data_IF_321362440498
#
_entry.id   IF_321362440498
#
_cell.length_a   1.000
_cell.length_b   1.000
_cell.length_c   1.000
_cell.angle_alpha   90.00
_cell.angle_beta   90.00
_cell.angle_gamma   90.00
#
_symmetry.space_group_name_H-M   'P 1'
#
loop_
_entity.id
_entity.type
_entity.pdbx_description
1 polymer ?
#
# COMPACT_ATOMS: atom_id res chain seq x y z
N UNK A 1 -34.66 24.33 7.46
CA UNK A 1 -33.80 23.53 6.34
C UNK A 1 -33.46 21.86 6.91
N UNK A 2 -33.88 21.20 6.50
CA UNK A 2 -33.39 19.82 7.13
C UNK A 2 -32.15 19.27 6.64
N UNK A 3 -31.44 18.94 8.04
CA UNK A 3 -29.86 18.22 7.73
C UNK A 3 -30.25 16.85 7.15
N UNK A 4 -30.64 16.31 6.12
CA UNK A 4 -30.57 15.00 5.58
C UNK A 4 -29.51 14.42 6.26
N UNK A 5 -29.46 13.96 7.24
CA UNK A 5 -28.69 12.54 8.04
C UNK A 5 -29.05 11.60 6.66
N UNK A 6 -27.78 11.74 5.85
CA UNK A 6 -27.08 10.54 4.91
C UNK A 6 -26.41 9.97 5.75
N UNK A 7 -27.37 8.90 6.41
CA UNK A 7 -26.93 7.73 7.00
C UNK A 7 -26.42 6.76 6.11
N UNK A 8 -26.13 6.61 4.82
CA UNK A 8 -25.72 5.99 3.87
C UNK A 8 -24.07 5.24 4.43
N UNK A 9 -23.57 4.34 4.18
CA UNK A 9 -22.72 3.43 4.39
C UNK A 9 -21.73 3.84 3.16
N UNK A 10 -22.34 3.85 2.07
CA UNK A 10 -22.06 3.97 0.55
C UNK A 10 -21.81 5.31 0.39
N UNK A 11 -20.99 5.91 0.80
CA UNK A 11 -20.43 7.37 0.57
C UNK A 11 -19.69 7.49 -1.01
N UNK A 12 -19.90 8.76 -1.48
CA UNK A 12 -18.83 8.66 -2.67
C UNK A 12 -17.28 8.50 -2.27
N UNK A 13 -16.92 9.15 -0.96
CA UNK A 13 -15.42 9.41 -0.39
C UNK A 13 -14.88 7.67 0.00
N UNK A 14 -15.79 7.04 0.70
CA UNK A 14 -15.80 5.50 1.02
C UNK A 14 -15.35 4.97 -0.59
N UNK A 15 -15.94 4.84 -1.64
CA UNK A 15 -15.78 4.25 -2.59
C UNK A 15 -14.65 4.84 -3.18
N UNK A 16 -13.98 6.05 -2.99
CA UNK A 16 -13.22 6.30 -3.72
C UNK A 16 -11.73 5.91 -3.31
N UNK A 17 -11.83 6.10 -1.52
CA UNK A 17 -10.73 5.77 -0.87
C UNK A 17 -10.74 4.10 -1.14
N UNK A 18 -11.74 3.10 -1.33
CA UNK A 18 -11.46 2.10 -1.11
C UNK A 18 -10.76 1.62 -2.50
N UNK A 19 -11.12 2.23 -3.79
CA UNK A 19 -10.43 2.10 -4.82
C UNK A 19 -8.96 2.64 -5.06
N UNK A 20 -8.59 3.72 -3.94
CA UNK A 20 -7.36 4.03 -4.13
C UNK A 20 -6.14 3.26 -3.76
N UNK A 21 -6.90 2.31 -2.38
CA UNK A 21 -6.19 1.17 -1.56
C UNK A 21 -6.12 0.48 -2.50
N UNK A 22 -6.91 -0.26 -3.13
CA UNK A 22 -7.02 -1.64 -3.85
C UNK A 22 -6.14 -1.41 -5.14
N UNK A 23 -6.18 -0.14 -5.68
CA UNK A 23 -5.25 -0.06 -7.01
C UNK A 23 -3.80 0.38 -6.19
N UNK A 24 -3.60 0.79 -5.16
CA UNK A 24 -2.33 0.94 -4.20
C UNK A 24 -1.37 -0.25 -4.46
N UNK A 25 -2.20 -1.01 -3.08
CA UNK A 25 -1.77 -2.23 -2.70
C UNK A 25 -2.06 -3.22 -3.92
N UNK A 26 -2.67 -3.59 -4.79
CA UNK A 26 -2.84 -4.27 -6.14
C UNK A 26 -1.41 -4.27 -6.71
N UNK A 27 -0.83 -2.97 -7.15
CA UNK A 27 0.39 -2.46 -7.64
C UNK A 27 1.41 -3.28 -6.59
N UNK A 28 1.92 -2.83 -5.87
CA UNK A 28 2.50 -3.29 -4.55
C UNK A 28 2.63 -4.92 -3.97
N UNK A 29 1.80 -5.18 -4.07
CA UNK A 29 2.03 -6.83 -4.17
C UNK A 29 2.34 -7.42 -5.21
N UNK A 30 2.59 -6.90 -6.31
CA UNK A 30 3.20 -7.43 -7.52
C UNK A 30 4.49 -7.47 -7.57
N UNK A 31 5.49 -6.75 -6.41
CA UNK A 31 7.12 -6.42 -6.63
C UNK A 31 7.93 -7.58 -7.00
N UNK A 32 7.45 -8.49 -5.60
CA UNK A 32 7.99 -9.78 -5.97
C UNK A 32 8.25 -10.59 -7.47
N UNK A 33 7.06 -10.63 -8.01
CA UNK A 33 7.50 -11.50 -9.53
C UNK A 33 8.20 -10.49 -10.38
N UNK A 34 8.82 -9.25 -10.27
CA UNK A 34 9.71 -8.74 -11.20
C UNK A 34 11.25 -9.07 -10.73
N UNK A 35 11.46 -9.96 -9.45
CA UNK A 35 12.90 -10.02 -9.00
C UNK A 35 14.00 -11.00 -10.54
N UNK A 36 12.62 -12.45 -10.56
CA UNK A 36 13.69 -12.80 -11.67
C UNK A 36 13.57 -12.24 -12.84
N UNK A 37 13.11 -11.58 -13.36
CA UNK A 37 12.88 -11.52 -14.95
C UNK A 37 13.89 -9.86 -14.57
N UNK A 38 14.18 -9.02 -13.80
CA UNK A 38 15.13 -8.08 -13.64
C UNK A 38 16.12 -8.75 -13.40
N UNK A 39 16.56 -9.88 -12.85
CA UNK A 39 17.85 -10.63 -12.20
C UNK A 39 18.57 -10.67 -13.55
N UNK A 40 17.51 -11.65 -14.29
CA UNK A 40 17.99 -12.29 -15.68
C UNK A 40 18.17 -11.29 -16.51
N UNK A 41 17.56 -9.88 -16.73
CA UNK A 41 18.22 -8.88 -17.87
C UNK A 41 19.60 -8.35 -17.41
N UNK A 42 19.84 -8.09 -16.15
CA UNK A 42 20.61 -7.26 -16.26
C UNK A 42 22.28 -8.23 -14.96
N UNK A 43 21.88 -9.42 -14.75
CA UNK A 43 22.90 -10.82 -14.00
C UNK A 43 23.13 -9.92 -12.84
N UNK A 44 22.07 -9.00 -12.07
CA UNK A 44 22.00 -8.95 -10.91
C UNK A 44 21.79 -9.71 -10.38
N UNK A 45 22.87 -9.75 -8.83
CA UNK A 45 22.27 -10.57 -7.51
C UNK A 45 20.67 -10.66 -7.25
N UNK A 46 20.05 -11.55 -6.30
CA UNK A 46 18.41 -11.48 -6.35
C UNK A 46 18.82 -10.39 -4.66
N UNK A 47 20.54 -10.54 -4.06
CA UNK A 47 19.95 -9.76 -3.19
C UNK A 47 19.63 -8.31 -3.05
N UNK A 48 20.39 -8.01 -4.07
CA UNK A 48 20.29 -6.25 -4.86
C UNK A 48 18.65 -6.01 -4.78
N UNK A 49 18.22 -7.32 -5.43
CA UNK A 49 16.80 -6.21 -5.64
C UNK A 49 15.67 -7.12 -4.65
N UNK A 50 16.17 -7.72 -3.72
CA UNK A 50 15.63 -8.01 -1.93
C UNK A 50 16.03 -6.50 -1.27
N UNK A 51 17.21 -6.04 -1.66
CA UNK A 51 17.53 -4.45 -0.45
C UNK A 51 16.85 -3.58 -0.93
N UNK A 52 16.42 -3.71 -2.40
CA UNK A 52 15.43 -2.40 -2.76
C UNK A 52 14.37 -2.64 -2.47
N UNK A 53 13.34 -3.79 -2.08
CA UNK A 53 12.10 -4.18 -0.82
C UNK A 53 12.44 -3.55 0.06
N UNK A 54 13.33 -4.40 0.48
CA UNK A 54 13.34 -3.93 1.92
C UNK A 54 13.39 -2.09 2.08
N UNK A 55 14.69 -1.72 1.40
CA UNK A 55 14.55 -0.17 1.34
C UNK A 55 13.12 0.55 1.45
N UNK A 56 12.60 -0.10 0.24
CA UNK A 56 11.20 0.43 0.06
C UNK A 56 10.31 0.58 0.89
N UNK A 57 9.93 -0.88 1.85
CA UNK A 57 9.62 -0.88 3.13
C UNK A 57 9.81 0.00 4.06
N UNK A 58 11.03 -0.12 4.29
CA UNK A 58 11.77 1.29 5.25
C UNK A 58 11.35 2.68 5.00
N UNK A 59 11.01 2.98 3.40
CA UNK A 59 10.81 4.40 3.64
C UNK A 59 9.13 4.51 3.18
N UNK A 60 8.60 3.34 3.00
CA UNK A 60 7.15 3.13 3.29
C UNK A 60 6.87 3.68 5.30
N UNK A 61 7.69 3.03 5.84
CA UNK A 61 7.59 3.14 7.49
C UNK A 61 7.86 4.32 7.62
N UNK A 62 8.56 5.04 7.98
CA UNK A 62 9.51 6.42 8.07
C UNK A 62 8.38 7.44 7.26
N UNK A 63 7.84 7.08 6.25
CA UNK A 63 7.38 7.79 5.50
C UNK A 63 5.73 8.49 5.67
N UNK A 64 5.39 7.00 6.55
CA UNK A 64 3.74 7.31 7.02
C UNK A 64 3.50 8.24 7.97
N UNK A 65 4.51 8.57 9.07
CA UNK A 65 4.19 9.22 10.05
C UNK A 65 4.43 10.58 9.42
N UNK A 66 5.38 11.14 8.44
CA UNK A 66 5.91 12.45 8.04
C UNK A 66 4.56 12.59 7.42
N UNK A 67 4.03 11.50 6.54
CA UNK A 67 2.53 12.14 5.45
C UNK A 67 1.31 12.55 6.17
N UNK A 68 1.02 11.88 7.20
CA UNK A 68 0.21 11.88 8.17
C UNK A 68 0.31 13.52 8.71
N UNK A 69 1.34 13.54 9.41
CA UNK A 69 1.60 14.93 9.41
C UNK A 69 1.27 15.90 8.51
N UNK A 70 1.89 15.80 7.31
CA UNK A 70 1.50 16.29 6.01
C UNK A 70 0.15 16.68 6.05
N UNK A 71 -0.46 15.72 5.89
CA UNK A 71 -1.97 15.87 5.60
C UNK A 71 -2.91 16.27 6.75
N UNK A 72 -2.00 16.75 7.84
CA UNK A 72 -2.75 17.50 9.16
C UNK A 72 -2.77 18.89 8.61
N UNK A 73 -1.76 19.28 8.22
CA UNK A 73 -0.91 20.82 8.07
C UNK A 73 -1.57 21.31 6.36
N UNK A 74 -1.76 20.35 5.64
CA UNK A 74 -1.70 20.70 3.93
C UNK A 74 -2.91 20.22 3.43
N UNK A 75 -3.46 19.22 4.07
CA UNK A 75 -4.99 18.67 3.79
C UNK A 75 -4.71 16.74 2.96
N UNK A 76 -5.43 16.50 3.24
CA UNK A 76 -5.44 15.01 2.88
C UNK A 76 -5.30 14.77 1.40
N UNK A 77 -5.48 15.61 0.63
CA UNK A 77 -5.94 15.37 -0.92
C UNK A 77 -4.37 15.88 -1.32
N UNK A 78 -4.11 16.67 -0.90
CA UNK A 78 -2.53 17.10 -1.25
C UNK A 78 -1.64 15.98 -0.93
N UNK A 79 -2.00 15.37 0.32
CA UNK A 79 -0.83 14.19 0.45
C UNK A 79 -1.04 13.07 -0.26
N UNK A 80 -2.15 12.65 -0.30
CA UNK A 80 -2.61 11.50 -1.47
C UNK A 80 -2.03 11.60 -2.72
N UNK A 81 -2.18 13.19 -3.33
CA UNK A 81 -1.82 13.28 -4.42
C UNK A 81 -0.31 13.34 -4.64
N UNK A 82 0.12 13.73 -3.59
CA UNK A 82 1.89 13.73 -3.73
C UNK A 82 2.21 12.54 -3.84
N UNK A 83 1.96 11.68 -3.00
CA UNK A 83 2.18 9.98 -2.74
C UNK A 83 1.75 9.12 -3.96
N UNK A 84 0.18 9.91 -4.93
CA UNK A 84 0.24 9.16 -6.18
C UNK A 84 1.45 9.64 -6.87
N UNK A 85 1.79 10.39 -7.10
CA UNK A 85 2.90 11.06 -7.77
C UNK A 85 4.51 10.45 -7.57
N UNK A 86 4.41 10.38 -6.34
CA UNK A 86 5.77 9.66 -6.09
C UNK A 86 6.02 8.31 -6.30
N UNK A 87 4.59 7.94 -6.06
CA UNK A 87 4.77 5.86 -6.73
C UNK A 87 4.40 6.01 -7.75
N UNK A 88 3.95 6.82 -9.19
CA UNK A 88 3.76 6.89 -9.74
C UNK A 88 5.37 7.07 -10.78
N UNK A 89 6.24 8.03 -10.08
CA UNK A 89 7.84 8.67 -11.02
C UNK A 89 7.93 7.69 -10.26
N UNK A 90 8.11 6.96 -9.16
CA UNK A 90 9.29 5.96 -8.54
C UNK A 90 9.06 4.89 -9.92
N UNK A 91 7.80 4.77 -9.82
CA UNK A 91 8.16 2.87 -10.53
C UNK A 91 8.30 3.64 -12.55
N UNK A 92 8.05 4.48 -12.66
CA UNK A 92 8.05 5.13 -14.20
C UNK A 92 9.93 5.48 -14.34
N UNK A 93 10.10 5.62 -13.38
CA UNK A 93 12.05 5.77 -13.52
C UNK A 93 12.74 4.36 -13.21
N UNK A 94 11.88 4.05 -12.54
CA UNK A 94 12.28 2.49 -12.44
C UNK A 94 12.31 1.11 -13.74
N UNK A 95 11.39 1.63 -14.71
CA UNK A 95 11.10 0.88 -15.48
C UNK A 95 12.64 1.16 -16.12
N UNK A 96 13.68 2.05 -16.57
CA UNK A 96 14.89 2.77 -17.00
C UNK A 96 15.96 2.65 -16.47
N UNK A 97 15.67 1.76 -15.28
CA UNK A 97 16.86 1.99 -14.13
C UNK A 97 17.51 0.71 -14.82
N UNK A 98 19.17 0.80 -15.05
CA UNK A 98 20.20 -0.28 -15.32
C UNK A 98 21.28 -0.70 -14.37
N UNK A 99 20.91 -0.08 -13.09
CA UNK A 99 22.02 -0.58 -11.89
C UNK A 99 21.05 -0.54 -10.89
N UNK A 100 21.69 -1.87 -9.78
CA UNK A 100 21.15 -1.74 -8.38
C UNK A 100 20.65 -0.71 -7.51
N UNK A 101 22.12 0.43 -7.84
CA UNK A 101 21.87 1.43 -6.44
C UNK A 101 21.16 2.41 -7.55
N UNK A 102 20.46 2.38 -8.63
CA UNK A 102 19.38 3.55 -8.86
C UNK A 102 17.97 2.92 -8.86
N UNK A 103 17.75 1.47 -8.88
CA UNK A 103 16.51 1.03 -8.41
C UNK A 103 16.34 0.77 -6.79
N UNK A 104 17.16 0.81 -6.14
CA UNK A 104 17.23 0.76 -4.52
C UNK A 104 16.94 2.40 -4.43
N UNK A 105 17.99 3.24 -5.14
CA UNK A 105 17.35 4.65 -4.86
C UNK A 105 16.10 5.12 -5.05
N UNK A 106 15.59 4.52 -5.93
CA UNK A 106 14.37 4.73 -6.63
C UNK A 106 13.17 4.00 -5.50
N UNK A 107 13.39 2.84 -5.27
CA UNK A 107 12.81 2.24 -4.64
C UNK A 107 12.20 3.21 -2.59
N UNK A 108 13.04 3.90 -2.50
CA UNK A 108 12.94 5.33 -1.54
C UNK A 108 11.41 5.89 -2.04
N UNK A 109 11.90 6.68 -3.12
CA UNK A 109 10.40 7.14 -4.04
C UNK A 109 9.04 6.37 -3.68
N UNK A 110 8.93 5.17 -4.19
CA UNK A 110 7.96 4.30 -3.77
C UNK A 110 7.68 3.82 -2.74
N UNK A 111 8.50 4.04 -1.87
CA UNK A 111 8.05 3.89 -0.27
C UNK A 111 6.84 5.04 0.14
N UNK A 112 7.96 6.02 0.12
CA UNK A 112 7.46 7.20 0.40
C UNK A 112 6.02 7.66 -0.58
N UNK A 113 5.63 7.33 -1.67
CA UNK A 113 4.64 7.28 -2.49
C UNK A 113 3.69 6.18 -1.61
N UNK A 114 4.02 4.71 -1.24
CA UNK A 114 3.22 4.16 -0.47
C UNK A 114 2.58 4.64 0.55
N UNK A 115 3.44 5.15 1.17
CA UNK A 115 3.31 6.05 2.77
C UNK A 115 2.32 6.86 2.57
N UNK A 116 2.24 8.08 1.78
CA UNK A 116 1.07 9.29 0.94
C UNK A 116 -0.14 8.74 0.63
N UNK A 117 0.03 8.05 -0.07
CA UNK A 117 -0.97 7.05 -0.65
C UNK A 117 -1.75 6.14 0.01
N UNK A 118 -1.39 5.59 1.12
CA UNK A 118 -1.99 4.14 1.44
C UNK A 118 -2.32 4.63 2.62
N UNK A 119 -2.69 3.32 3.46
CA UNK A 119 -3.88 3.15 4.63
C UNK A 119 -3.90 4.52 5.42
N UNK A 120 -2.86 5.42 6.00
CA UNK A 120 -2.52 6.31 7.18
C UNK A 120 -3.42 7.36 6.92
N UNK A 121 -3.38 8.14 5.72
CA UNK A 121 -3.93 9.27 4.78
C UNK A 121 -5.48 8.59 4.41
N UNK A 122 -5.15 7.61 3.54
CA UNK A 122 -6.86 7.38 2.80
C UNK A 122 -7.67 7.27 4.10
N UNK A 123 -7.29 6.03 5.27
CA UNK A 123 -8.31 5.59 6.30
C UNK A 123 -8.63 6.75 7.22
N UNK A 124 -7.89 7.60 7.04
CA UNK A 124 -8.33 9.27 8.03
C UNK A 124 -9.05 10.15 7.34
N UNK A 125 -9.08 9.84 5.92
CA UNK A 125 -9.96 10.53 5.04
C UNK A 125 -11.29 9.83 5.11
N UNK A 126 -11.38 8.70 5.31
CA UNK A 126 -12.71 7.67 4.99
C UNK A 126 -13.39 7.91 6.52
N UNK A 127 -12.70 7.63 7.33
CA UNK A 127 -13.30 7.68 9.08
C UNK A 127 -13.75 9.60 9.25
N UNK A 128 -12.91 10.11 9.09
CA UNK A 128 -13.77 11.52 9.01
C UNK A 128 -14.70 12.10 7.99
N UNK A 129 -14.50 11.17 7.19
CA UNK A 129 -15.61 11.36 6.11
C UNK A 129 -17.17 10.86 6.26
N UNK A 130 -17.14 9.93 7.89
CA UNK A 130 -17.65 9.09 7.78
C UNK A 130 -18.84 9.33 9.46
N UNK A 131 -20.07 8.83 9.48
CA UNK A 131 -20.75 8.96 10.77
C UNK A 131 -19.79 8.28 11.50
N UNK A 132 -20.26 8.71 12.92
CA UNK A 132 -19.35 7.73 14.01
C UNK A 132 -20.04 6.27 14.56
N UNK A 133 -21.15 6.25 14.36
CA UNK A 133 -21.82 4.54 14.06
C UNK A 133 -21.49 3.64 12.96
N UNK A 134 -20.91 4.34 11.69
CA UNK A 134 -20.66 3.45 10.84
C UNK A 134 -18.98 3.16 10.46
N UNK A 135 -18.55 4.38 11.12
CA UNK A 135 -16.86 4.43 11.20
C UNK A 135 -16.48 3.22 11.16
N UNK A 136 -16.93 2.31 12.29
CA UNK A 136 -15.37 1.14 11.89
C UNK A 136 -15.86 -0.24 10.74
N UNK A 137 -17.06 0.31 10.25
CA UNK A 137 -17.38 -0.53 9.04
C UNK A 137 -16.74 -0.02 7.91
N UNK A 138 -17.20 1.24 7.81
CA UNK A 138 -16.44 1.75 6.92
C UNK A 138 -15.09 1.64 6.59
N UNK A 139 -14.65 1.77 7.85
CA UNK A 139 -12.81 1.53 7.73
C UNK A 139 -12.43 0.23 7.29
N UNK A 140 -13.23 -0.95 7.25
CA UNK A 140 -13.49 -2.20 7.56
C UNK A 140 -12.81 -2.40 6.27
N UNK A 141 -14.57 -1.94 5.56
CA UNK A 141 -14.26 -2.06 3.96
C UNK A 141 -13.05 -1.32 3.22
N UNK A 142 -12.74 -0.36 3.72
CA UNK A 142 -11.08 0.53 2.82
C UNK A 142 -10.24 -0.23 3.07
N UNK A 143 -10.29 -1.17 3.84
CA UNK A 143 -9.05 -2.09 4.82
C UNK A 143 -9.03 -3.01 3.92
N UNK A 144 -10.46 -3.88 3.49
CA UNK A 144 -10.77 -5.05 3.23
C UNK A 144 -10.47 -5.06 1.28
N UNK A 145 -10.07 -3.52 1.05
CA UNK A 145 -10.61 -3.31 -0.51
C UNK A 145 -9.16 -3.05 -0.56
N UNK A 146 -8.50 -2.73 0.05
CA UNK A 146 -6.84 -3.00 0.18
C UNK A 146 -6.17 -4.39 -0.15
N UNK A 147 -6.74 -5.04 0.89
CA UNK A 147 -6.60 -6.38 0.90
C UNK A 147 -6.79 -7.46 -0.39
N UNK A 148 -7.93 -7.04 -1.06
CA UNK A 148 -8.38 -7.47 -2.59
C UNK A 148 -7.35 -6.85 -3.14
N UNK A 149 -7.05 -6.15 -3.52
CA UNK A 149 -6.23 -5.47 -4.42
C UNK A 149 -5.01 -6.25 -4.61
N UNK A 150 -4.34 -7.15 -3.48
CA UNK A 150 -3.38 -7.99 -2.56
C UNK A 150 -3.43 -9.22 -3.44
N UNK A 151 -4.85 -9.46 -3.72
CA UNK A 151 -5.28 -11.11 -4.23
C UNK A 151 -5.38 -10.44 -6.10
N UNK A 152 -5.67 -9.44 -5.91
CA UNK A 152 -5.89 -9.13 -7.35
C UNK A 152 -4.23 -8.79 -8.68
N UNK A 153 -3.67 -8.31 -7.64
CA UNK A 153 -2.80 -7.60 -8.51
C UNK A 153 -1.39 -8.25 -9.04
N UNK A 154 -1.17 -9.30 -8.52
CA UNK A 154 -0.27 -10.37 -8.87
C UNK A 154 -1.15 -11.28 -10.28
N UNK A 155 -2.10 -11.61 -10.10
CA UNK A 155 -2.58 -12.18 -11.23
C UNK A 155 -2.77 -11.37 -13.06
N UNK A 156 -3.02 -10.24 -12.47
CA UNK A 156 -2.91 -9.38 -13.33
C UNK A 156 -1.45 -8.59 -13.70
N UNK A 157 -0.57 -8.83 -12.82
CA UNK A 157 1.10 -8.94 -13.00
C UNK A 157 1.56 -9.80 -14.11
N UNK A 158 1.24 -11.12 -13.86
CA UNK A 158 1.49 -12.17 -14.03
C UNK A 158 1.09 -12.62 -15.64
N UNK A 159 -0.10 -12.04 -16.04
CA UNK A 159 -0.79 -11.88 -17.15
C UNK A 159 0.53 -10.68 -17.60
N UNK A 160 0.27 -9.67 -17.77
CA UNK A 160 1.22 -8.80 -18.52
C UNK A 160 2.60 -9.45 -18.60
N UNK A 161 3.21 -9.60 -17.68
CA UNK A 161 4.55 -10.24 -17.79
C UNK A 161 4.46 -11.39 -18.63
N UNK A 162 3.80 -12.29 -18.61
CA UNK A 162 3.51 -13.11 -20.17
C UNK A 162 3.62 -12.55 -21.42
N UNK A 163 3.13 -10.91 -21.62
CA UNK A 163 3.06 -11.04 -23.38
C UNK A 163 3.34 -9.30 -23.36
N UNK A 164 4.09 -9.17 -22.30
CA UNK A 164 5.31 -8.34 -22.45
C UNK A 164 6.89 -8.31 -21.70
N UNK A 165 7.72 -7.08 -21.87
CA UNK A 165 8.70 -7.25 -21.17
C UNK A 165 8.45 -6.40 -19.75
N UNK A 166 9.08 -6.84 -18.53
CA UNK A 166 8.67 -6.15 -17.28
C UNK A 166 8.77 -4.38 -16.96
N UNK A 167 9.78 -4.07 -18.20
CA UNK A 167 9.43 -2.39 -17.92
C UNK A 167 8.43 -2.05 -18.17
N UNK A 168 7.84 -2.48 -19.45
CA UNK A 168 6.50 -1.86 -20.22
C UNK A 168 5.60 -2.42 -18.67
N UNK A 169 5.56 -3.25 -18.38
CA UNK A 169 4.55 -3.28 -16.77
C UNK A 169 4.66 -2.29 -15.85
N UNK A 170 5.95 -1.77 -15.73
CA UNK A 170 6.51 -0.50 -14.81
C UNK A 170 5.83 0.48 -15.21
N UNK A 171 5.73 0.78 -16.27
CA UNK A 171 5.26 1.94 -17.18
C UNK A 171 3.72 1.82 -16.98
N UNK A 172 3.07 0.61 -17.23
CA UNK A 172 1.37 0.72 -17.54
C UNK A 172 1.19 0.85 -15.82
N UNK A 173 1.92 0.13 -14.79
CA UNK A 173 1.61 0.91 -13.51
C UNK A 173 1.88 1.92 -13.02
N UNK A 174 2.57 2.48 -13.15
CA UNK A 174 3.12 4.57 -13.10
C UNK A 174 1.83 4.78 -13.92
N UNK A 175 1.31 4.56 -15.37
CA UNK A 175 -0.29 5.40 -15.78
C UNK A 175 -1.44 4.97 -15.00
N UNK A 176 -1.90 3.78 -14.13
CA UNK A 176 -2.78 3.34 -13.54
C UNK A 176 -2.21 3.93 -12.20
N UNK A 177 -1.69 4.50 -11.85
CA UNK A 177 -0.84 5.24 -10.67
C UNK A 177 -1.62 6.60 -10.73
N UNK A 178 -1.40 7.28 -11.57
CA UNK A 178 -1.74 8.72 -12.35
C UNK A 178 -3.18 8.87 -12.62
N UNK A 179 -3.58 8.02 -13.45
CA UNK A 179 -4.83 7.96 -13.73
C UNK A 179 -5.83 8.14 -12.22
N UNK A 180 -5.34 6.76 -10.81
CA UNK A 180 -5.87 7.00 -9.98
C UNK A 180 -5.91 8.00 -8.95
N UNK A 181 -5.20 9.49 -9.93
CA UNK A 181 -5.69 10.33 -8.57
C UNK A 181 -6.60 10.98 -9.19
N UNK A 182 -7.65 10.93 -10.18
CA UNK A 182 -8.93 11.52 -10.46
C UNK A 182 -9.15 11.31 -9.40
N UNK A 183 -9.77 10.18 -8.46
CA UNK A 183 -10.48 9.26 -7.39
C UNK A 183 -10.11 10.57 -6.37
N UNK A 184 -9.41 11.76 -6.17
CA UNK A 184 -8.75 11.90 -4.95
C UNK A 184 -9.68 13.62 -4.82
N UNK A 185 -10.19 13.80 -5.89
CA UNK A 185 -11.43 15.30 -5.34
C UNK A 185 -12.39 14.83 -4.78
N UNK A 186 -12.84 13.30 -4.82
CA UNK A 186 -14.07 12.77 -4.13
C UNK A 186 -13.77 12.84 -3.08
N UNK A 187 -12.48 12.53 -2.32
CA UNK A 187 -11.93 12.37 -1.37
C UNK A 187 -12.38 14.09 0.04
N UNK A 188 -13.63 14.33 0.45
CA UNK A 188 -14.24 15.89 0.35
C UNK A 188 -14.24 15.33 1.94
N UNK A 189 -13.55 16.14 3.08
CA UNK A 189 -13.53 15.96 4.33
C UNK A 189 -14.88 16.82 4.75
N UNK A 190 -15.56 16.53 6.09
CA UNK A 190 -16.55 17.72 6.57
C UNK A 190 -15.51 18.54 6.80
N UNK A 191 -15.26 20.29 6.59
CA UNK A 191 -14.61 21.30 7.28
C UNK A 191 -15.09 21.83 8.95
N UNK A 192 -15.95 20.98 9.27
CA UNK A 192 -16.99 21.48 10.81
C UNK A 192 -16.74 20.13 11.49
N UNK A 193 -15.72 19.10 11.29
CA UNK A 193 -15.49 18.17 12.47
C UNK A 193 -14.72 18.39 12.94
N UNK A 194 -14.68 19.43 14.06
CA UNK A 194 -13.29 19.91 14.83
C UNK A 194 -12.93 18.29 15.13
N UNK A 195 -11.27 18.14 14.93
CA UNK A 195 -10.38 17.52 15.11
C UNK A 195 -9.82 18.42 16.03
N UNK A 196 -10.09 17.92 17.78
CA UNK A 196 -9.42 18.20 18.59
C UNK A 196 -7.84 18.21 17.93
N UNK A 197 -7.12 19.44 17.64
CA UNK A 197 -6.01 19.61 17.25
C UNK A 197 -5.12 19.36 19.03
N UNK A 198 -4.54 18.33 18.97
CA UNK A 198 -3.55 17.77 20.11
C UNK A 198 -2.74 18.85 20.30
N UNK A 199 -2.29 19.49 21.11
CA UNK A 199 -1.55 20.42 21.17
C UNK A 199 -0.18 20.37 21.44
N UNK A 200 0.03 18.59 21.64
CA UNK A 200 0.76 17.55 22.21
C UNK A 200 1.85 17.78 21.21
N UNK A 201 3.23 17.91 21.45
CA UNK A 201 4.58 17.53 20.52
C UNK A 201 4.64 16.17 20.21
N UNK A 202 4.83 15.90 19.03
CA UNK A 202 5.20 14.15 18.22
C UNK A 202 5.97 13.70 19.38
N UNK A 203 7.01 14.64 19.70
CA UNK A 203 8.10 13.91 20.59
C UNK A 203 7.55 13.19 22.19
N UNK A 204 5.83 14.26 22.43
CA UNK A 204 5.60 13.77 23.91
C UNK A 204 4.77 12.44 23.77
N UNK A 205 3.86 12.29 22.54
CA UNK A 205 2.82 11.82 22.16
C UNK A 205 3.75 10.55 21.67
N UNK A 206 4.89 9.95 21.00
CA UNK A 206 5.94 8.89 21.14
C UNK A 206 6.51 9.18 22.47
N UNK A 207 7.06 9.35 23.26
CA UNK A 207 6.89 8.91 24.83
C UNK A 207 5.86 8.10 25.63
N UNK A 208 5.04 8.50 25.23
CA UNK A 208 3.88 7.95 26.31
C UNK A 208 3.62 6.54 25.24
N UNK A 209 3.10 6.59 24.33
CA UNK A 209 3.05 5.49 23.37
C UNK A 209 3.88 4.67 23.88
N UNK A 210 5.49 4.58 23.94
CA UNK A 210 6.69 3.88 23.90
C UNK A 210 6.60 3.68 25.72
N UNK A 211 5.83 4.03 26.43
CA UNK A 211 5.50 4.07 27.91
C UNK A 211 4.38 2.93 28.12
N UNK A 212 3.64 2.83 26.82
CA UNK A 212 2.30 1.73 27.13
C UNK A 212 2.62 0.58 26.50
N UNK A 213 2.40 -0.50 27.90
CA UNK A 213 2.92 -1.83 27.60
C UNK A 213 1.84 -2.09 26.69
N UNK A 214 0.77 -1.86 26.24
CA UNK A 214 -0.40 -1.83 25.22
C UNK A 214 -0.39 -1.40 23.75
N UNK A 215 0.48 -0.31 23.69
CA UNK A 215 0.96 0.03 22.78
C UNK A 215 2.14 -0.74 21.82
N UNK A 216 2.54 -1.47 23.15
CA UNK A 216 4.57 -2.00 23.10
C UNK A 216 3.89 -3.30 21.95
N UNK A 217 3.07 -3.84 22.85
CA UNK A 217 2.17 -5.32 22.41
C UNK A 217 1.44 -5.29 20.75
N UNK A 218 1.13 -4.19 21.02
CA UNK A 218 0.11 -4.32 19.33
C UNK A 218 1.42 -3.69 18.17
N UNK A 219 2.32 -3.09 18.76
CA UNK A 219 3.65 -2.66 17.72
C UNK A 219 4.05 -3.70 17.51
N UNK A 220 4.66 -4.61 18.67
CA UNK A 220 4.92 -6.22 18.34
C UNK A 220 4.10 -6.90 17.75
N UNK A 221 2.85 -7.10 17.98
CA UNK A 221 2.10 -8.21 16.84
C UNK A 221 2.22 -7.69 15.44
N UNK A 222 2.02 -5.96 14.93
CA UNK A 222 1.93 -5.95 14.15
C UNK A 222 3.04 -5.61 13.00
N UNK A 223 4.14 -5.17 14.16
CA UNK A 223 5.67 -5.92 13.18
C UNK A 223 5.76 -7.41 12.57
N UNK A 224 5.90 -8.08 13.40
CA UNK A 224 5.41 -9.57 13.27
C UNK A 224 4.69 -9.85 12.11
N UNK A 225 3.47 -9.33 11.95
CA UNK A 225 2.61 -9.49 10.82
C UNK A 225 3.18 -8.75 9.42
N UNK A 226 3.74 -7.57 9.44
CA UNK A 226 4.49 -6.83 8.31
C UNK A 226 5.61 -7.77 8.35
N UNK A 227 6.30 -8.07 8.97
CA UNK A 227 7.45 -9.16 8.69
C UNK A 227 7.32 -9.87 7.85
N UNK A 228 5.95 -11.14 8.20
CA UNK A 228 5.80 -11.91 7.39
C UNK A 228 5.07 -11.73 5.88
N UNK A 229 4.85 -10.50 5.96
CA UNK A 229 4.12 -10.31 4.95
C UNK A 229 4.92 -9.71 3.64
N UNK A 230 5.77 -9.15 4.08
CA UNK A 230 7.04 -8.56 3.44
C UNK A 230 8.11 -9.91 2.78
N UNK A 231 8.09 -11.02 3.54
CA UNK A 231 8.86 -11.98 3.27
C UNK A 231 7.87 -12.84 2.38
N UNK A 232 6.89 -12.89 2.23
CA UNK A 232 5.93 -13.90 1.40
C UNK A 232 5.61 -13.22 -0.21
N UNK A 233 5.48 -11.97 0.11
CA UNK A 233 5.50 -11.08 -1.18
C UNK A 233 6.70 -11.02 -1.83
N UNK A 234 7.70 -10.78 -1.23
CA UNK A 234 8.89 -10.23 -1.55
C UNK A 234 10.58 -11.99 -2.16
N UNK A 235 9.72 -12.79 -1.56
CA UNK A 235 10.86 -14.17 -1.57
C UNK A 235 9.87 -15.39 -2.11
N UNK A 236 8.54 -15.45 -1.80
CA UNK A 236 8.11 -16.67 -1.55
C UNK A 236 7.82 -17.12 -3.29
N UNK A 237 7.78 -15.71 -4.06
CA UNK A 237 7.67 -16.27 -5.56
C UNK A 237 8.64 -16.90 -6.24
N UNK A 238 9.79 -16.41 -5.82
CA UNK A 238 11.30 -16.75 -6.35
C UNK A 238 11.80 -18.28 -6.02
N UNK A 239 11.39 -18.32 -4.26
CA UNK A 239 11.86 -19.86 -4.09
C UNK A 239 10.72 -20.90 -4.38
N UNK A 240 9.73 -20.75 -4.28
CA UNK A 240 8.66 -21.71 -5.52
C UNK A 240 8.80 -21.73 -7.00
N UNK A 241 9.52 -21.03 -7.78
CA UNK A 241 9.64 -20.71 -9.11
C UNK A 241 10.90 -21.89 -9.10
N UNK A 242 11.93 -21.84 -7.85
CA UNK A 242 12.67 -22.48 -7.77
C UNK A 242 12.93 -23.93 -7.30
N UNK A 243 12.15 -23.94 -6.47
CA UNK A 243 11.61 -25.43 -5.77
C UNK A 243 11.02 -26.21 -6.42
N UNK A 244 10.17 -25.64 -7.70
CA UNK A 244 9.52 -26.58 -8.50
C UNK A 244 9.47 -26.93 -9.69
N UNK A 245 9.26 -28.36 -9.99
CA UNK A 245 9.40 -28.94 -10.96
C UNK A 245 8.73 -28.49 -11.82
N UNK A 246 9.63 -28.36 -13.70
CA UNK A 246 9.39 -27.83 -14.49
C UNK A 246 7.93 -27.97 -14.72
N UNK A 247 6.74 -28.78 -14.20
CA UNK A 247 5.40 -29.03 -14.80
C UNK A 247 4.53 -27.55 -13.97
N UNK A 248 4.84 -27.18 -12.49
CA UNK A 248 4.48 -26.13 -12.21
C UNK A 248 5.13 -24.53 -12.52
N UNK A 249 5.09 -23.97 -13.35
CA UNK A 249 5.71 -22.89 -13.42
C UNK A 249 5.26 -21.83 -12.63
N UNK A 250 6.01 -20.82 -11.99
CA UNK A 250 6.37 -19.83 -11.65
C UNK A 250 4.59 -18.86 -10.91
N UNK A 251 4.61 -18.69 -11.94
CA UNK A 251 3.36 -17.55 -12.24
C UNK A 251 2.05 -18.58 -11.31
N UNK A 252 1.52 -19.49 -11.87
CA UNK A 252 0.41 -20.31 -10.37
C UNK A 252 0.48 -19.94 -9.40
N UNK A 253 1.60 -20.48 -8.99
CA UNK A 253 2.13 -20.91 -7.33
C UNK A 253 2.28 -18.98 -6.83
N UNK A 254 2.96 -17.80 -7.61
CA UNK A 254 3.36 -16.76 -7.00
C UNK A 254 1.46 -16.41 -6.85
N UNK A 255 0.69 -16.54 -7.59
CA UNK A 255 -0.73 -16.06 -7.52
C UNK A 255 -1.35 -16.99 -6.52
N UNK A 256 -1.10 -18.31 -6.34
CA UNK A 256 -1.31 -18.78 -5.23
C UNK A 256 -1.07 -18.11 -3.55
N UNK A 257 0.43 -18.31 -3.53
CA UNK A 257 0.63 -18.03 -2.50
C UNK A 257 0.79 -15.95 -1.84
N UNK A 258 0.90 -15.29 -2.85
CA UNK A 258 0.33 -13.91 -2.54
C UNK A 258 -1.40 -13.94 -2.19
N UNK A 259 -2.60 -14.72 -3.24
CA UNK A 259 -3.39 -14.81 -2.63
C UNK A 259 -3.72 -15.92 -1.04
N UNK A 260 -3.23 -16.33 -0.92
CA UNK A 260 -2.98 -17.04 0.71
C UNK A 260 -2.97 -16.22 1.48
N UNK A 261 -1.36 -15.50 1.45
CA UNK A 261 -0.71 -14.20 2.17
C UNK A 261 -2.42 -13.06 2.03
N UNK A 262 -2.80 -12.80 1.16
CA UNK A 262 -3.94 -11.86 0.85
C UNK A 262 -4.88 -12.10 1.61
N UNK A 263 -5.78 -13.84 1.67
CA UNK A 263 -6.83 -13.96 2.17
C UNK A 263 -6.35 -13.78 4.01
N UNK A 264 -5.37 -13.97 4.34
CA UNK A 264 -4.79 -14.06 5.54
C UNK A 264 -4.91 -12.37 6.26
N UNK A 265 -4.79 -11.81 5.30
CA UNK A 265 -5.18 -10.26 5.27
C UNK A 265 -6.21 -9.67 5.65
N UNK A 266 -7.35 -10.34 5.05
CA UNK A 266 -8.67 -10.03 4.56
C UNK A 266 -9.75 -10.82 5.71
N UNK A 267 -9.28 -12.11 6.24
CA UNK A 267 -9.56 -12.59 7.18
C UNK A 267 -9.29 -11.54 8.51
N UNK A 268 -8.32 -10.80 8.86
CA UNK A 268 -7.85 -9.92 9.90
C UNK A 268 -8.53 -8.65 10.21
N UNK A 269 -8.91 -8.23 8.61
CA UNK A 269 -10.01 -7.13 8.22
C UNK A 269 -11.10 -7.18 8.72
N UNK A 270 -11.81 -8.35 8.18
CA UNK A 270 -12.93 -8.69 8.40
C UNK A 270 -13.57 -9.09 10.17
N UNK A 271 -12.49 -9.55 10.68
CA UNK A 271 -12.62 -9.63 12.08
C UNK A 271 -12.52 -8.24 12.76
N UNK A 272 -12.18 -7.29 12.16
CA UNK A 272 -12.49 -5.92 12.40
C UNK A 272 -13.45 -5.30 12.23
N UNK A 273 -14.11 -5.95 11.53
CA UNK A 273 -16.13 -5.81 11.42
C UNK A 273 -16.90 -5.94 12.71
N UNK A 274 -16.42 -6.61 13.70
CA UNK A 274 -17.14 -7.67 14.51
C UNK A 274 -16.41 -6.64 15.95
#
# INVERSE_FOLDING_TARGET
MSSQNNNSLFTPVLIAGSLILLIGFAIRSTFGLFQIPIAEDFLWARSEFSLAIAIQNLAWGIGTPIFSAFAEKYGDRKAITLGLILYALGIFISSTATSPESHQFLNILIGFGIAGSGFGPVLAVVGRATSDSNRSLALGITTAAGSAGQVIGPPFAAILLSIMPWSSVFEIFAIISIITIILVPILKTNPNRNIQKSEENLSDALKQAIQDPTYIMLFLGFFSCGFQLAFITAHFPAFIAEASSPIIQGSLISIVCNSVASLGALSIALIGLF
#
